data_IF_666942749680
#
_entry.id   IF_666942749680
#
_cell.length_a   1.000
_cell.length_b   1.000
_cell.length_c   1.000
_cell.angle_alpha   90.00
_cell.angle_beta   90.00
_cell.angle_gamma   90.00
#
_symmetry.space_group_name_H-M   'P 1'
#
loop_
_entity.id
_entity.type
_entity.pdbx_description
1 polymer ?
#
# COMPACT_ATOMS: atom_id res chain seq x y z
N UNK A 1 10.75 -1.25 -3.50
CA UNK A 1 9.36 -0.55 -2.38
C UNK A 1 9.64 -0.90 -1.14
N UNK A 2 10.07 -1.64 -0.33
CA UNK A 2 10.02 -2.12 0.99
C UNK A 2 10.92 -0.96 1.42
N UNK A 3 11.81 -0.77 0.47
CA UNK A 3 13.50 0.50 1.06
C UNK A 3 12.85 1.60 0.67
N UNK A 4 12.05 1.82 -0.06
CA UNK A 4 11.81 3.16 -0.30
C UNK A 4 10.65 3.72 0.65
N UNK A 5 9.32 3.16 1.49
CA UNK A 5 9.09 2.67 2.56
C UNK A 5 9.50 3.55 3.48
N UNK A 6 10.65 2.49 4.35
CA UNK A 6 11.43 2.24 5.37
C UNK A 6 12.23 3.83 5.03
N UNK A 7 12.73 3.85 3.93
CA UNK A 7 13.79 5.27 3.95
C UNK A 7 12.49 6.32 4.20
N UNK A 8 11.44 6.67 3.52
CA UNK A 8 10.49 7.38 4.07
C UNK A 8 9.96 8.04 5.27
N UNK A 9 9.81 6.76 5.85
CA UNK A 9 9.74 6.56 7.19
C UNK A 9 10.71 7.09 8.15
N UNK A 10 12.05 6.67 8.20
CA UNK A 10 12.88 6.97 8.94
C UNK A 10 14.11 8.46 8.52
N UNK A 11 13.68 9.05 6.96
CA UNK A 11 14.69 10.34 6.85
C UNK A 11 13.76 11.37 6.84
N UNK A 12 12.21 11.62 6.65
CA UNK A 12 11.03 12.15 7.05
C UNK A 12 10.61 12.54 7.93
N UNK A 13 10.69 13.00 9.04
CA UNK A 13 10.12 12.92 10.27
C UNK A 13 9.02 13.74 10.13
N UNK A 14 9.45 15.09 9.54
CA UNK A 14 8.27 15.81 9.13
C UNK A 14 6.95 15.57 8.14
N UNK A 15 7.24 14.42 7.28
CA UNK A 15 6.01 14.38 6.75
C UNK A 15 5.39 13.54 7.16
N UNK A 16 6.09 12.40 8.11
CA UNK A 16 5.75 11.04 8.89
C UNK A 16 4.36 12.10 10.14
N UNK A 17 5.05 13.27 10.72
CA UNK A 17 4.17 13.75 11.58
C UNK A 17 3.00 14.60 10.94
N UNK A 18 3.05 15.78 9.88
CA UNK A 18 2.27 16.20 9.00
C UNK A 18 0.98 15.11 8.57
N UNK A 19 1.73 13.86 7.94
CA UNK A 19 0.34 12.90 7.63
C UNK A 19 -0.17 12.60 8.68
N UNK A 20 0.35 12.23 9.93
CA UNK A 20 -0.34 11.68 11.27
C UNK A 20 -1.08 12.57 11.99
N UNK A 21 -1.07 13.96 11.82
CA UNK A 21 -2.40 15.04 11.92
C UNK A 21 -3.17 15.15 10.78
N UNK A 22 -2.67 14.70 9.53
CA UNK A 22 -3.93 14.74 8.70
C UNK A 22 -5.03 13.10 9.08
N UNK A 23 -4.57 12.45 9.38
CA UNK A 23 -5.00 10.96 9.71
C UNK A 23 -6.18 11.42 11.14
N UNK A 24 -5.45 11.94 12.20
CA UNK A 24 -6.10 12.64 13.51
C UNK A 24 -7.45 13.11 12.95
N UNK A 25 -6.83 14.46 12.13
CA UNK A 25 -8.52 15.03 11.65
C UNK A 25 -9.29 14.82 10.46
N UNK A 26 -9.24 13.88 9.73
CA UNK A 26 -10.00 12.99 8.60
C UNK A 26 -10.85 11.75 9.48
N UNK A 27 -9.43 10.87 10.13
CA UNK A 27 -10.47 9.92 10.70
C UNK A 27 -10.88 9.43 12.06
N UNK A 28 -10.17 10.84 13.15
CA UNK A 28 -10.60 10.71 14.50
C UNK A 28 -11.50 11.62 14.88
N UNK A 29 -10.53 13.10 14.81
CA UNK A 29 -11.42 14.38 15.34
C UNK A 29 -12.87 14.12 15.17
N UNK A 30 -13.03 14.06 13.53
CA UNK A 30 -14.91 13.94 13.23
C UNK A 30 -15.79 13.03 13.48
N UNK A 31 -15.25 11.75 14.78
CA UNK A 31 -15.98 11.32 15.22
C UNK A 31 -15.87 11.47 16.59
N UNK A 32 -16.98 11.00 17.64
CA UNK A 32 -17.14 10.93 18.70
C UNK A 32 -16.58 10.22 19.73
N UNK A 33 -16.55 9.03 19.13
CA UNK A 33 -16.38 7.47 19.97
C UNK A 33 -14.79 7.61 19.29
N UNK A 34 -14.58 8.21 18.60
CA UNK A 34 -12.94 7.52 18.23
C UNK A 34 -11.86 9.02 18.93
N UNK A 35 -12.67 10.08 18.81
CA UNK A 35 -11.74 11.14 19.54
C UNK A 35 -11.43 10.37 21.18
N UNK A 36 -13.11 10.29 21.46
CA UNK A 36 -13.04 9.77 23.27
C UNK A 36 -12.21 8.39 23.33
N UNK A 37 -12.43 7.41 22.64
CA UNK A 37 -10.98 6.35 22.56
C UNK A 37 -9.71 7.09 22.90
N UNK A 38 -9.24 7.75 22.07
CA UNK A 38 -8.25 8.49 21.98
C UNK A 38 -7.44 9.26 23.05
N UNK A 39 -8.86 9.74 23.73
CA UNK A 39 -8.54 10.88 24.87
C UNK A 39 -8.36 9.78 26.02
N UNK A 40 -9.07 8.59 26.27
CA UNK A 40 -8.82 7.64 26.73
C UNK A 40 -7.83 6.70 27.17
N UNK A 41 -7.06 6.85 26.08
CA UNK A 41 -5.67 6.36 25.58
C UNK A 41 -4.46 7.19 25.50
N UNK A 42 -4.74 8.44 26.90
CA UNK A 42 -3.37 9.55 26.98
C UNK A 42 -3.53 10.65 26.23
N UNK A 43 -4.15 10.73 24.47
CA UNK A 43 -4.50 12.14 23.81
C UNK A 43 -4.93 12.95 24.82
N UNK A 44 -4.50 14.39 25.23
CA UNK A 44 -4.82 15.51 25.38
C UNK A 44 -6.46 15.78 25.32
N UNK A 45 -7.16 15.64 26.21
CA UNK A 45 -8.23 16.65 25.41
C UNK A 45 -8.51 17.92 25.74
N UNK A 46 -8.27 18.47 24.17
CA UNK A 46 -8.45 20.17 23.92
C UNK A 46 -9.82 20.26 23.25
N UNK A 47 -10.55 21.12 24.00
CA UNK A 47 -12.07 21.33 23.76
C UNK A 47 -11.90 21.51 21.81
N UNK A 48 -11.41 22.36 21.50
CA UNK A 48 -11.05 22.70 20.05
C UNK A 48 -10.10 21.87 19.16
N UNK A 49 -9.73 21.04 19.07
CA UNK A 49 -9.24 20.28 18.63
C UNK A 49 -9.94 19.85 17.57
N UNK A 50 -11.10 19.93 17.92
CA UNK A 50 -12.09 18.62 17.00
C UNK A 50 -12.87 19.63 16.23
N UNK A 51 -12.97 20.95 16.29
CA UNK A 51 -13.11 21.94 15.27
C UNK A 51 -12.56 22.25 14.38
N UNK A 52 -11.25 21.87 14.61
CA UNK A 52 -9.84 22.75 13.92
C UNK A 52 -9.18 21.85 12.72
N UNK A 53 -9.95 22.02 12.30
CA UNK A 53 -9.75 20.58 10.77
C UNK A 53 -9.17 21.51 9.64
N UNK A 54 -9.15 22.34 9.61
CA UNK A 54 -8.32 23.23 8.43
C UNK A 54 -6.76 23.64 8.51
N UNK A 55 -6.40 24.21 7.67
CA UNK A 55 -4.94 24.31 7.27
C UNK A 55 -4.81 25.92 7.80
N UNK A 56 -3.91 26.15 8.88
CA UNK A 56 -3.42 27.94 9.34
C UNK A 56 -1.77 28.07 8.20
N UNK A 57 -2.23 29.48 8.05
CA UNK A 57 -0.87 30.18 7.56
C UNK A 57 0.61 30.16 8.72
N UNK A 58 1.32 29.39 8.10
CA UNK A 58 2.76 29.45 8.81
C UNK A 58 2.98 30.51 10.09
N UNK A 59 2.83 31.59 9.56
CA UNK A 59 3.10 33.00 10.13
C UNK A 59 1.84 32.93 11.71
N UNK A 60 0.86 32.28 11.33
CA UNK A 60 0.07 31.61 12.95
C UNK A 60 0.52 30.88 13.47
N UNK A 61 1.46 30.21 13.36
CA UNK A 61 1.54 29.41 13.83
C UNK A 61 3.05 30.20 14.93
N UNK A 62 3.42 30.14 16.53
CA UNK A 62 4.30 30.11 17.39
C UNK A 62 5.34 29.25 16.12
N UNK A 63 6.70 30.18 16.39
CA UNK A 63 7.98 29.28 15.95
C UNK A 63 8.38 28.47 16.39
N UNK A 64 8.63 28.44 17.79
CA UNK A 64 8.86 27.72 18.38
C UNK A 64 8.10 26.40 18.45
N UNK A 65 7.14 26.28 18.18
CA UNK A 65 6.03 25.27 18.08
C UNK A 65 6.47 24.10 16.57
N UNK A 66 6.37 25.30 15.77
CA UNK A 66 6.87 24.55 13.88
C UNK A 66 8.49 24.63 14.37
N UNK A 67 9.21 24.35 15.06
CA UNK A 67 10.23 23.72 15.24
C UNK A 67 10.04 22.74 15.95
N UNK A 68 9.38 22.64 16.98
CA UNK A 68 8.78 21.09 17.70
C UNK A 68 8.39 20.06 16.56
N UNK A 69 7.40 20.78 15.59
CA UNK A 69 6.63 19.62 15.03
C UNK A 69 7.30 19.07 13.77
N UNK A 70 8.95 20.15 13.29
CA UNK A 70 9.25 20.06 11.81
C UNK A 70 8.65 19.50 10.77
N UNK A 71 7.80 20.57 10.31
CA UNK A 71 6.82 20.56 9.22
C UNK A 71 7.70 20.46 7.61
N UNK A 72 7.29 19.59 6.59
CA UNK A 72 8.31 19.53 5.58
C UNK A 72 8.17 21.18 4.73
N UNK A 73 9.52 21.68 4.52
CA UNK A 73 9.37 23.24 3.83
C UNK A 73 7.97 23.58 2.97
N UNK A 74 7.32 24.47 3.25
CA UNK A 74 6.49 24.81 2.16
C UNK A 74 5.04 24.20 2.67
N UNK A 75 5.22 23.32 3.65
CA UNK A 75 3.78 22.88 3.66
C UNK A 75 3.03 23.75 4.55
N UNK A 76 1.58 24.44 4.49
CA UNK A 76 0.72 25.01 5.42
C UNK A 76 0.33 24.01 6.54
N UNK A 77 0.75 24.70 8.06
CA UNK A 77 0.29 23.60 8.98
C UNK A 77 -1.09 23.65 9.12
N UNK A 78 -1.12 22.17 9.65
CA UNK A 78 -2.17 21.91 10.06
C UNK A 78 -3.01 22.46 11.70
N UNK A 79 -4.40 23.31 11.62
CA UNK A 79 -4.64 24.19 12.56
C UNK A 79 -5.03 23.79 14.00
N UNK A 80 -5.03 22.32 13.99
CA UNK A 80 -5.20 21.37 14.88
C UNK A 80 -3.37 21.66 15.75
N UNK A 81 -2.00 21.88 15.33
CA UNK A 81 -0.74 22.37 15.60
C UNK A 81 -0.85 23.50 16.84
N UNK A 82 -1.31 24.63 16.05
CA UNK A 82 -1.79 25.47 16.98
C UNK A 82 -2.54 25.80 17.85
N UNK A 83 -3.91 25.15 17.37
CA UNK A 83 -4.76 25.12 18.49
C UNK A 83 -4.19 23.75 19.94
N UNK A 84 -3.66 22.83 19.82
CA UNK A 84 -3.32 21.54 20.48
C UNK A 84 -2.01 22.20 21.34
N UNK A 85 -1.40 22.77 20.41
CA UNK A 85 -0.50 23.62 21.43
C UNK A 85 1.09 22.57 21.45
N UNK A 86 2.14 23.15 22.33
CA UNK A 86 2.89 22.20 22.73
C UNK A 86 2.79 20.19 23.38
N UNK A 87 1.79 20.72 24.47
CA UNK A 87 1.42 19.27 24.75
C UNK A 87 0.88 18.12 23.42
N UNK A 88 -0.08 18.61 22.83
CA UNK A 88 -0.40 17.88 21.60
C UNK A 88 0.52 17.29 20.78
N UNK A 89 1.23 18.54 20.58
CA UNK A 89 2.32 18.13 19.82
C UNK A 89 3.77 17.35 20.12
N UNK A 90 3.96 17.41 21.47
CA UNK A 90 4.54 16.07 22.39
C UNK A 90 4.20 14.89 22.22
N UNK A 91 2.29 14.73 22.86
CA UNK A 91 1.64 13.57 22.40
C UNK A 91 2.07 13.15 21.41
N UNK A 92 1.81 14.20 19.61
CA UNK A 92 1.44 12.97 18.55
C UNK A 92 3.07 12.61 18.23
N UNK A 93 4.47 13.27 19.05
CA UNK A 93 5.54 13.00 18.68
C UNK A 93 5.95 11.24 19.69
N UNK A 94 5.70 11.71 20.81
CA UNK A 94 5.54 10.30 21.69
C UNK A 94 4.90 9.27 21.43
N UNK A 95 3.95 9.37 21.14
CA UNK A 95 2.63 8.34 21.63
C UNK A 95 2.03 8.24 20.27
N UNK A 96 1.18 9.49 19.86
CA UNK A 96 0.76 9.21 18.39
C UNK A 96 0.28 7.97 17.69
N UNK A 97 1.39 7.56 16.94
CA UNK A 97 1.55 6.72 16.13
C UNK A 97 1.18 5.04 16.90
N UNK A 98 1.68 5.07 18.29
CA UNK A 98 1.55 3.52 18.51
C UNK A 98 0.31 3.65 19.42
N UNK A 99 -0.58 4.71 19.57
CA UNK A 99 -1.92 4.79 19.95
C UNK A 99 -2.92 4.15 19.09
N UNK A 100 -2.15 5.01 17.90
CA UNK A 100 -3.12 4.93 16.65
C UNK A 100 -3.12 3.13 15.95
N UNK A 101 -1.94 2.87 16.74
CA UNK A 101 -1.85 1.25 15.90
C UNK A 101 -2.64 0.36 16.77
N UNK A 102 -2.56 0.82 18.63
CA UNK A 102 -3.55 0.50 19.16
C UNK A 102 -5.00 0.58 18.70
N UNK A 103 -5.53 1.68 18.16
CA UNK A 103 -6.73 1.75 17.58
C UNK A 103 -6.91 1.24 16.68
N UNK A 104 -6.06 0.18 15.55
CA UNK A 104 -6.55 -0.53 14.68
C UNK A 104 -6.39 -1.83 15.14
N UNK A 105 -6.08 -2.18 15.95
CA UNK A 105 -5.73 -3.69 16.17
C UNK A 105 -7.20 -4.05 17.38
N UNK A 106 -7.15 -2.72 17.87
CA UNK A 106 -8.65 -3.03 18.61
C UNK A 106 -10.46 -2.66 18.02
N UNK A 107 -9.89 -2.16 16.79
CA UNK A 107 -11.42 -1.68 16.10
C UNK A 107 -11.03 -1.96 14.51
N UNK A 108 -10.87 -3.79 14.63
CA UNK A 108 -10.71 -4.30 13.36
C UNK A 108 -12.00 -4.37 12.22
N UNK A 109 -12.82 -4.30 12.92
CA UNK A 109 -14.00 -4.24 12.11
C UNK A 109 -14.40 -3.16 11.16
N UNK A 110 -13.91 -2.01 11.81
CA UNK A 110 -14.07 -0.46 11.33
C UNK A 110 -12.92 -0.32 10.42
N UNK A 111 -11.81 -0.46 10.96
CA UNK A 111 -10.29 -0.81 10.13
C UNK A 111 -10.46 -1.27 8.64
N UNK A 112 -10.95 -2.86 8.46
CA UNK A 112 -11.57 -3.31 7.41
C UNK A 112 -12.12 -2.79 6.56
N UNK A 113 -13.29 -2.14 6.83
CA UNK A 113 -14.70 -1.08 6.46
C UNK A 113 -14.05 -0.56 5.71
N UNK A 114 -13.22 0.84 6.58
CA UNK A 114 -12.17 1.62 5.90
C UNK A 114 -11.02 1.32 4.53
N UNK A 115 -10.87 0.38 4.47
CA UNK A 115 -10.09 -0.22 3.80
C UNK A 115 -10.74 -1.15 2.34
N UNK A 116 -11.72 -1.36 2.73
CA UNK A 116 -12.66 -1.50 1.65
C UNK A 116 -13.40 -0.65 1.24
N UNK A 117 -13.94 0.59 2.24
CA UNK A 117 -14.46 1.36 1.04
C UNK A 117 -13.51 2.78 0.45
N UNK A 118 -12.20 2.44 0.74
CA UNK A 118 -11.14 3.19 -0.05
C UNK A 118 -10.79 2.51 -0.87
N UNK A 119 -10.67 1.05 -1.13
CA UNK A 119 -10.34 0.04 -1.96
C UNK A 119 -10.69 0.43 -3.63
N UNK A 120 -12.10 0.56 -4.27
CA UNK A 120 -12.29 0.97 -5.63
C UNK A 120 -11.96 2.29 -6.12
N UNK A 121 -11.98 3.18 -5.40
CA UNK A 121 -11.98 4.68 -5.69
C UNK A 121 -10.11 4.97 -6.04
N UNK A 122 -9.15 3.97 -5.13
CA UNK A 122 -7.81 3.68 -4.82
C UNK A 122 -7.01 2.70 -6.23
N UNK A 123 -7.44 1.64 -5.97
CA UNK A 123 -7.31 0.61 -7.14
C UNK A 123 -7.63 0.85 -8.19
N UNK A 124 -8.87 1.64 -8.63
CA UNK A 124 -9.67 1.64 -10.13
C UNK A 124 -9.94 2.64 -9.81
N UNK A 125 -9.10 4.20 -9.94
CA UNK A 125 -9.85 5.27 -9.84
C UNK A 125 -10.22 5.95 -10.92
N UNK A 126 -11.49 6.56 -11.43
CA UNK A 126 -12.18 6.79 -12.39
C UNK A 126 -11.65 7.47 -13.36
N UNK A 127 -10.72 8.43 -12.66
CA UNK A 127 -9.68 10.08 -13.48
C UNK A 127 -8.53 10.18 -13.32
N UNK A 128 -7.94 10.41 -14.32
CA UNK A 128 -5.95 9.86 -14.43
C UNK A 128 -5.50 11.11 -13.41
N UNK A 129 -6.23 11.88 -12.90
CA UNK A 129 -5.78 12.89 -11.86
C UNK A 129 -4.85 13.06 -11.06
N UNK A 130 -4.06 11.87 -10.91
CA UNK A 130 -3.76 11.02 -10.05
C UNK A 130 -2.08 10.59 -10.47
N UNK A 131 -1.91 9.87 -11.93
CA UNK A 131 -1.10 10.22 -13.04
C UNK A 131 -0.32 11.68 -12.93
N UNK A 132 0.79 11.82 -13.30
CA UNK A 132 1.34 12.87 -13.75
C UNK A 132 0.99 12.65 -15.63
N UNK A 133 0.86 13.91 -15.42
CA UNK A 133 0.02 14.22 -16.81
C UNK A 133 0.48 13.98 -18.02
N UNK A 134 -0.37 13.69 -18.86
CA UNK A 134 -0.19 13.13 -20.94
C UNK A 134 -0.28 11.46 -20.81
N UNK A 135 -0.59 10.59 -20.34
CA UNK A 135 -1.00 9.43 -20.65
C UNK A 135 -2.77 9.05 -20.68
N UNK A 136 -3.24 10.36 -22.18
CA UNK A 136 -4.76 9.98 -22.72
C UNK A 136 -4.66 8.37 -23.90
N UNK A 137 -4.37 7.66 -23.43
CA UNK A 137 -4.04 6.26 -23.70
C UNK A 137 -5.39 5.27 -23.11
N UNK A 138 -6.66 6.03 -23.72
CA UNK A 138 -8.15 5.25 -23.15
C UNK A 138 -7.64 3.54 -23.34
N UNK A 139 -7.08 3.32 -23.98
CA UNK A 139 -6.38 1.61 -24.53
C UNK A 139 -5.72 1.20 -23.02
N UNK A 140 -4.77 1.75 -22.72
CA UNK A 140 -4.46 1.60 -21.09
C UNK A 140 -5.04 1.46 -20.11
N UNK A 141 -6.08 1.92 -20.45
CA UNK A 141 -7.40 1.74 -19.33
C UNK A 141 -7.89 0.64 -19.78
N UNK A 142 -8.26 -0.05 -20.80
CA UNK A 142 -8.61 -1.18 -21.11
C UNK A 142 -8.18 -2.53 -20.53
N UNK A 143 -7.01 -2.31 -20.41
CA UNK A 143 -5.60 -3.24 -20.36
C UNK A 143 -5.57 -3.20 -19.18
N UNK A 144 -5.44 -2.20 -18.03
CA UNK A 144 -4.92 -2.08 -16.46
C UNK A 144 -6.82 -1.81 -16.01
N UNK A 145 -7.63 -2.80 -16.74
CA UNK A 145 -8.98 -2.50 -15.79
C UNK A 145 -9.41 -2.97 -14.75
N UNK A 146 -10.35 -2.65 -14.50
CA UNK A 146 -10.75 -3.00 -12.41
C UNK A 146 -9.70 -4.16 -11.99
N UNK A 147 -9.38 -3.48 -10.49
CA UNK A 147 -8.24 -4.42 -9.83
C UNK A 147 -9.09 -5.60 -9.45
N UNK A 148 -10.17 -5.59 -9.46
CA UNK A 148 -10.98 -6.90 -9.30
C UNK A 148 -11.18 -8.38 -10.07
N UNK A 149 -10.81 -7.79 -11.66
CA UNK A 149 -10.64 -8.78 -12.17
C UNK A 149 -9.01 -8.88 -12.17
N UNK A 150 -7.92 -8.05 -12.24
CA UNK A 150 -6.81 -8.71 -12.01
C UNK A 150 -6.38 -9.72 -10.87
N UNK A 151 -7.01 -9.08 -9.58
CA UNK A 151 -7.18 -9.91 -8.52
C UNK A 151 -7.94 -11.60 -8.54
N UNK A 152 -8.49 -11.68 -9.48
CA UNK A 152 -9.17 -12.36 -9.70
C UNK A 152 -8.54 -13.92 -10.57
N UNK A 153 -8.00 -13.25 -11.58
CA UNK A 153 -7.15 -13.65 -12.30
C UNK A 153 -5.67 -14.23 -12.19
N UNK A 154 -4.86 -13.52 -11.11
CA UNK A 154 -4.20 -13.81 -10.26
C UNK A 154 -4.49 -15.14 -9.42
N UNK A 155 -5.50 -14.85 -8.44
CA UNK A 155 -5.65 -15.87 -7.78
C UNK A 155 -5.70 -16.95 -8.57
N UNK A 156 -6.69 -17.35 -9.66
CA UNK A 156 -7.14 -18.68 -10.08
C UNK A 156 -5.16 -18.91 -10.87
N UNK A 157 -4.17 -17.95 -11.48
CA UNK A 157 -3.41 -18.79 -12.01
C UNK A 157 -2.41 -19.33 -10.45
N UNK A 158 -2.75 -18.58 -9.82
CA UNK A 158 -1.53 -19.13 -8.11
C UNK A 158 -2.51 -20.47 -8.00
N UNK A 159 -3.71 -20.37 -8.02
CA UNK A 159 -4.50 -21.63 -7.29
C UNK A 159 -3.89 -22.82 -8.50
N UNK A 160 -3.91 -22.32 -9.43
CA UNK A 160 -3.05 -23.14 -10.88
C UNK A 160 -1.88 -24.18 -10.60
N UNK A 161 -1.06 -23.73 -9.70
CA UNK A 161 0.33 -23.88 -10.07
C UNK A 161 0.50 -24.76 -8.48
N UNK A 162 -1.14 -25.01 -7.59
CA UNK A 162 -0.99 -25.87 -6.50
C UNK A 162 -0.68 -27.44 -7.41
N UNK A 163 -1.67 -27.49 -8.29
CA UNK A 163 -1.70 -28.61 -9.23
C UNK A 163 -0.27 -29.04 -9.48
N UNK A 164 0.78 -28.34 -10.10
CA UNK A 164 1.73 -28.62 -10.36
C UNK A 164 3.02 -28.90 -9.46
N UNK A 165 3.32 -30.00 -8.82
CA UNK A 165 4.39 -29.95 -7.74
C UNK A 165 6.06 -29.04 -8.28
N UNK A 166 6.16 -29.67 -9.52
CA UNK A 166 7.45 -28.18 -10.41
C UNK A 166 7.25 -26.63 -9.93
N UNK A 167 6.05 -26.46 -9.49
CA UNK A 167 5.72 -24.77 -9.21
C UNK A 167 5.33 -24.38 -8.41
N UNK A 168 5.57 -25.46 -6.96
CA UNK A 168 5.37 -24.82 -5.51
C UNK A 168 6.47 -23.59 -5.28
N UNK A 169 7.74 -23.65 -5.45
CA UNK A 169 8.66 -22.56 -5.10
C UNK A 169 8.13 -20.92 -5.47
N UNK A 170 7.43 -21.39 -6.67
CA UNK A 170 6.48 -20.28 -7.63
C UNK A 170 5.57 -19.59 -7.14
N UNK A 171 4.70 -20.42 -6.58
CA UNK A 171 3.46 -20.66 -5.90
C UNK A 171 3.91 -19.94 -4.48
N UNK A 172 4.59 -20.26 -3.42
CA UNK A 172 5.07 -19.65 -2.14
C UNK A 172 5.57 -18.61 -2.66
N UNK A 173 6.43 -18.23 -3.71
CA UNK A 173 7.37 -16.72 -3.83
C UNK A 173 6.05 -15.47 -4.15
N UNK A 174 4.86 -15.90 -5.02
CA UNK A 174 3.84 -15.52 -5.21
C UNK A 174 3.10 -15.02 -4.22
N UNK A 175 2.84 -15.99 -2.88
CA UNK A 175 1.25 -15.82 -1.98
C UNK A 175 2.32 -14.57 -1.00
N UNK A 176 3.92 -14.76 -1.21
CA UNK A 176 4.89 -13.91 0.12
C UNK A 176 4.54 -12.37 -0.73
N UNK A 177 5.55 -12.33 -1.69
CA UNK A 177 5.27 -11.10 -2.35
C UNK A 177 3.27 -10.22 -2.64
N UNK A 178 2.55 -11.68 -2.58
CA UNK A 178 0.76 -11.04 -2.71
C UNK A 178 0.56 -10.51 -0.78
N UNK A 179 1.26 -11.34 0.19
CA UNK A 179 0.65 -10.75 1.27
C UNK A 179 1.19 -9.63 1.60
N UNK A 180 2.81 -9.50 1.18
CA UNK A 180 3.84 -8.19 1.24
C UNK A 180 2.73 -7.48 1.10
N UNK A 181 2.24 -6.96 -0.26
CA UNK A 181 1.84 -5.91 -1.29
C UNK A 181 0.63 -5.52 -0.40
N UNK A 182 -0.27 -6.62 0.23
CA UNK A 182 -1.75 -6.48 0.80
C UNK A 182 -1.48 -5.67 1.83
N UNK A 183 -0.06 -6.26 2.66
CA UNK A 183 0.35 -5.59 3.97
C UNK A 183 0.57 -3.40 3.68
N UNK A 184 1.41 -3.78 3.20
CA UNK A 184 1.88 -2.09 2.44
C UNK A 184 0.07 -1.93 2.36
N UNK A 185 -0.29 -2.49 1.31
CA UNK A 185 -1.25 -1.76 1.20
C UNK A 185 -2.07 -1.31 1.97
N UNK A 186 -2.61 -2.06 2.77
CA UNK A 186 -3.25 -1.92 4.46
C UNK A 186 -2.91 -1.23 4.91
N UNK A 187 -1.46 -0.82 5.39
CA UNK A 187 -0.58 0.01 6.01
C UNK A 187 -0.96 2.07 5.37
N UNK A 188 -1.17 1.68 4.01
CA UNK A 188 -1.01 2.87 3.38
C UNK A 188 -2.01 3.23 3.21
N UNK A 189 -3.48 2.95 3.47
CA UNK A 189 -5.01 2.47 3.70
C UNK A 189 -5.55 3.36 5.42
N UNK A 190 -4.38 2.50 6.09
CA UNK A 190 -5.03 3.36 7.13
C UNK A 190 -4.44 4.44 7.49
N UNK A 191 -2.87 4.08 7.76
CA UNK A 191 -1.96 5.16 7.59
C UNK A 191 -1.95 6.57 7.51
N UNK A 192 -2.52 6.47 5.95
CA UNK A 192 -1.49 7.88 5.10
C UNK A 192 -2.91 8.68 5.20
N UNK A 193 -3.14 9.93 5.47
CA UNK A 193 -3.60 11.10 5.45
C UNK A 193 -4.58 11.00 4.32
N UNK A 194 -4.23 12.36 3.15
CA UNK A 194 -4.95 12.67 2.10
C UNK A 194 -3.78 12.23 0.84
N UNK A 195 -2.91 11.55 1.53
CA UNK A 195 -1.98 11.43 0.20
C UNK A 195 -2.50 9.74 -0.36
N UNK A 196 -3.10 8.82 0.18
CA UNK A 196 -3.77 7.27 0.27
C UNK A 196 -3.71 7.34 -1.29
N UNK A 197 -4.12 8.28 -1.68
CA UNK A 197 -4.55 7.73 -3.49
C UNK A 197 -3.49 8.11 -4.00
N UNK A 198 -2.40 8.34 -3.81
CA UNK A 198 -1.05 8.66 -4.73
C UNK A 198 0.10 7.44 -4.60
N UNK A 199 -0.54 6.85 -2.81
CA UNK A 199 0.97 5.61 -2.26
C UNK A 199 -0.05 4.62 -2.76
N UNK A 200 -1.22 4.33 -3.33
CA UNK A 200 -1.57 3.03 -3.48
C UNK A 200 -1.97 3.16 -5.05
N UNK A 201 -1.83 3.99 -5.67
CA UNK A 201 -1.63 4.18 -7.31
C UNK A 201 0.04 2.81 -7.49
N UNK A 202 0.68 2.91 -6.54
CA UNK A 202 1.88 1.51 -6.67
C UNK A 202 1.51 0.60 -6.17
N UNK A 203 0.46 0.20 -5.03
CA UNK A 203 -0.24 -0.86 -4.81
C UNK A 203 -0.64 -1.50 -6.21
N UNK A 204 -2.11 -0.46 -6.58
CA UNK A 204 -2.29 -0.70 -8.02
C UNK A 204 -1.68 -1.58 -9.23
N UNK A 205 -0.55 -0.88 -9.55
CA UNK A 205 0.33 -1.46 -10.36
C UNK A 205 1.09 -2.82 -9.79
N UNK A 206 1.38 -2.74 -8.07
CA UNK A 206 1.66 -4.17 -8.15
C UNK A 206 1.02 -5.23 -7.93
N UNK A 207 -0.33 -5.08 -7.47
CA UNK A 207 -1.44 -6.11 -7.78
C UNK A 207 -1.38 -6.37 -9.43
N UNK A 208 -1.84 -5.78 -10.05
CA UNK A 208 -1.58 -6.39 -11.47
C UNK A 208 0.03 -6.83 -12.37
N UNK A 209 0.83 -6.52 -11.74
CA UNK A 209 2.20 -6.98 -11.83
C UNK A 209 2.12 -8.22 -11.27
N UNK A 210 1.79 -8.42 -10.26
CA UNK A 210 1.76 -9.85 -9.53
C UNK A 210 0.88 -10.81 -10.39
N UNK A 211 -0.11 -10.36 -10.52
CA UNK A 211 -1.25 -11.11 -11.27
C UNK A 211 -0.89 -11.39 -12.96
N UNK A 212 -0.28 -10.98 -13.70
CA UNK A 212 0.35 -10.91 -15.00
C UNK A 212 1.48 -12.26 -14.38
N UNK A 213 2.53 -11.85 -13.56
CA UNK A 213 3.51 -12.96 -13.20
C UNK A 213 2.90 -14.04 -12.77
N UNK A 214 2.14 -14.19 -12.11
CA UNK A 214 1.11 -15.41 -11.71
C UNK A 214 0.07 -16.40 -12.90
N UNK A 215 -0.13 -15.58 -14.18
CA UNK A 215 -0.58 -16.02 -15.16
C UNK A 215 0.32 -16.36 -15.91
N UNK A 216 1.51 -15.92 -16.22
CA UNK A 216 2.76 -16.04 -17.09
C UNK A 216 3.05 -17.72 -16.56
N UNK A 217 3.74 -17.63 -15.44
CA UNK A 217 4.27 -18.71 -14.60
C UNK A 217 2.90 -20.13 -14.48
N UNK A 218 1.96 -19.75 -14.34
CA UNK A 218 0.63 -20.91 -14.57
C UNK A 218 0.74 -21.68 -15.90
N UNK A 219 1.04 -20.90 -17.14
CA UNK A 219 0.72 -21.23 -18.47
C UNK A 219 1.76 -22.25 -18.55
N UNK A 220 1.68 -22.99 -19.07
CA UNK A 220 2.88 -24.44 -19.21
C UNK A 220 3.62 -24.08 -20.66
N UNK A 221 4.93 -24.33 -20.01
CA UNK A 221 6.20 -23.75 -20.62
C UNK A 221 6.28 -24.34 -22.10
N UNK A 222 6.21 -24.42 -23.40
CA UNK A 222 6.79 -25.21 -24.68
C UNK A 222 7.69 -26.20 -23.73
N UNK A 223 7.43 -27.16 -23.90
CA UNK A 223 8.17 -28.67 -23.88
C UNK A 223 9.14 -28.09 -25.00
N UNK A 224 10.17 -28.32 -24.89
CA UNK A 224 11.06 -28.30 -26.26
C UNK A 224 10.83 -29.68 -26.36
N UNK A 225 10.18 -30.03 -27.68
CA UNK A 225 10.69 -31.09 -27.99
C UNK A 225 11.98 -31.55 -28.67
N UNK A 226 12.41 -32.30 -27.47
CA UNK A 226 13.48 -32.88 -28.45
C UNK A 226 12.93 -33.94 -29.63
N UNK A 227 13.23 -33.70 -30.88
CA UNK A 227 12.98 -34.96 -31.80
C UNK A 227 13.34 -35.77 -31.61
N UNK A 228 12.93 -36.88 -31.20
CA UNK A 228 12.80 -38.32 -30.84
C UNK A 228 13.89 -38.84 -31.75
N UNK A 229 14.18 -38.44 -32.70
CA UNK A 229 15.14 -38.83 -34.33
C UNK A 229 16.23 -39.19 -34.28
N UNK A 230 17.19 -38.58 -32.91
CA UNK A 230 18.22 -38.94 -33.28
C UNK A 230 18.85 -40.21 -31.91
N UNK A 231 17.99 -40.95 -31.88
CA UNK A 231 18.31 -41.97 -31.32
C UNK A 231 18.33 -43.32 -31.68
N UNK A 232 18.12 -43.32 -32.68
CA UNK A 232 18.06 -44.59 -33.80
C UNK A 232 18.69 -44.82 -34.93
N UNK A 233 19.46 -43.83 -34.77
CA UNK A 233 20.74 -44.06 -35.53
C UNK A 233 21.78 -44.23 -35.82
N UNK A 234 22.02 -44.39 -34.05
CA UNK A 234 22.98 -44.95 -33.31
C UNK A 234 23.11 -46.51 -32.79
N UNK A 235 21.93 -47.17 -33.11
CA UNK A 235 21.78 -48.70 -32.91
C UNK A 235 21.38 -49.11 -34.61
N UNK A 236 21.86 -48.84 -35.61
CA UNK A 236 21.86 -49.14 -36.69
C UNK A 236 23.11 -49.61 -37.40
N UNK A 237 24.43 -49.26 -37.00
CA UNK A 237 25.61 -49.83 -37.60
C UNK A 237 26.40 -50.44 -36.93
N UNK A 238 25.99 -51.28 -36.34
CA UNK A 238 27.12 -52.27 -35.20
C UNK A 238 26.85 -53.97 -35.53
N UNK A 239 25.94 -54.30 -36.84
CA UNK A 239 25.91 -55.65 -36.76
C UNK A 239 26.64 -55.90 -38.52
N UNK A 240 27.46 -55.47 -39.08
CA UNK A 240 28.50 -56.55 -40.26
C UNK A 240 29.84 -56.10 -40.21
N UNK A 241 30.59 -56.79 -39.89
CA UNK A 241 31.86 -57.24 -39.99
C UNK A 241 32.55 -58.34 -38.86
N UNK A 242 32.75 -59.19 -39.65
CA UNK A 242 34.04 -60.27 -38.52
C UNK A 242 33.45 -61.46 -37.80
N UNK A 243 33.84 -62.53 -37.97
CA UNK A 243 33.94 -63.33 -38.92
C UNK A 243 33.12 -64.69 -39.42
#
# INVERSE_FOLDING_TARGET
MSLWGYTLFRTDHGYSRLNFYTVLADQIMSNDARYQWFVQHGMPDIPVLRTSLSYDYVDDVDPALLALVELPVGQPPPAMIRVGGTQFANWVISDGWSTYGKYVLSHKSESLSRIRALSDPTLSPINDDFLPINTRFSFARTLFGDWKTWAGLGLAAITSMLIRVSRRRQFFALCAMSSFTLVVYCINMLASGIEHPRHASAAAVAIRVLALSAVVLALPGRRSAIPVDEFDDARGKKTSRAD
#
